data_IF_117836109723
#
_entry.id   IF_117836109723
#
_cell.length_a   1.000
_cell.length_b   1.000
_cell.length_c   1.000
_cell.angle_alpha   90.00
_cell.angle_beta   90.00
_cell.angle_gamma   90.00
#
_symmetry.space_group_name_H-M   'P 1'
#
loop_
_entity.id
_entity.type
_entity.pdbx_description
1 polymer ?
#
# COMPACT_ATOMS: atom_id res chain seq x y z
N UNK A 1 -21.64 7.09 -7.61
CA UNK A 1 -21.86 5.71 -6.54
C UNK A 1 -21.62 5.61 -4.91
N UNK A 2 -22.70 4.91 -4.14
CA UNK A 2 -22.54 4.80 -2.90
C UNK A 2 -21.62 4.06 -2.29
N UNK A 3 -20.62 4.09 -2.11
CA UNK A 3 -20.02 3.15 -1.62
C UNK A 3 -19.91 3.46 -0.08
N UNK A 4 -20.56 1.72 -0.27
CA UNK A 4 -20.86 1.43 1.96
C UNK A 4 -19.65 1.58 2.08
N UNK A 5 -19.00 2.51 3.67
CA UNK A 5 -18.39 2.24 4.30
C UNK A 5 -17.39 0.80 4.69
N UNK A 6 -16.38 1.30 4.03
CA UNK A 6 -16.04 -0.15 3.67
C UNK A 6 -14.81 -0.51 5.73
N UNK A 7 -14.19 -1.08 6.03
CA UNK A 7 -13.27 -1.23 7.06
C UNK A 7 -12.06 -1.95 7.05
N UNK A 8 -11.13 -1.92 6.94
CA UNK A 8 -9.59 -2.55 6.91
C UNK A 8 -9.35 -2.82 8.22
N UNK A 9 -8.08 -3.79 8.50
CA UNK A 9 -7.64 -4.07 9.03
C UNK A 9 -6.09 -4.15 9.25
N UNK A 10 -5.23 -3.58 8.91
CA UNK A 10 -3.67 -3.79 8.45
C UNK A 10 -2.87 -4.14 9.54
N UNK A 11 -2.16 -5.07 9.27
CA UNK A 11 -1.43 -5.77 10.37
C UNK A 11 0.25 -6.10 9.99
N UNK A 12 0.66 -5.04 10.71
CA UNK A 12 2.38 -4.66 10.56
C UNK A 12 3.48 -5.72 11.15
N UNK A 13 3.84 -6.68 9.81
CA UNK A 13 4.85 -7.51 10.40
C UNK A 13 6.42 -6.90 10.15
N UNK A 14 7.49 -6.50 11.05
CA UNK A 14 8.04 -6.08 10.43
C UNK A 14 9.68 -6.38 10.24
N UNK A 15 9.94 -7.44 10.39
CA UNK A 15 11.15 -8.36 9.78
C UNK A 15 10.96 -8.51 8.83
N UNK A 16 12.60 -8.53 8.29
CA UNK A 16 13.15 -9.11 7.17
C UNK A 16 14.68 -9.79 7.34
N UNK A 17 14.66 -10.66 6.39
CA UNK A 17 15.90 -11.00 6.08
C UNK A 17 17.07 -10.42 5.57
N UNK A 18 17.17 -9.34 4.94
CA UNK A 18 18.12 -7.98 4.56
C UNK A 18 17.20 -6.60 4.54
N UNK A 19 18.28 -5.78 4.55
CA UNK A 19 17.05 -4.37 4.10
C UNK A 19 17.43 -4.33 2.50
N UNK A 20 16.95 -4.04 1.55
CA UNK A 20 16.80 -3.23 0.40
C UNK A 20 17.25 -1.72 0.58
N UNK A 21 18.30 -1.15 0.00
CA UNK A 21 19.08 -0.22 0.07
C UNK A 21 18.14 0.73 0.06
N UNK A 22 17.19 0.94 -0.74
CA UNK A 22 16.31 2.16 -1.03
C UNK A 22 14.92 1.91 -0.15
N UNK A 23 15.09 0.85 0.96
CA UNK A 23 13.65 0.67 1.57
C UNK A 23 13.62 2.00 3.00
N UNK A 24 12.80 2.07 2.95
CA UNK A 24 12.78 3.72 4.19
C UNK A 24 11.24 3.18 4.88
N UNK A 25 10.40 1.93 4.44
CA UNK A 25 10.10 1.63 5.89
C UNK A 25 9.92 0.95 6.91
N UNK A 26 9.62 1.02 8.02
CA UNK A 26 9.58 0.64 9.32
C UNK A 26 9.92 -1.24 9.51
N UNK A 27 11.03 -1.60 9.02
CA UNK A 27 12.11 -2.68 8.74
C UNK A 27 13.04 -3.20 9.29
N UNK A 28 12.99 -4.40 9.91
CA UNK A 28 13.72 -5.14 10.93
C UNK A 28 14.58 -5.85 10.63
N UNK A 29 15.76 -6.13 10.24
CA UNK A 29 16.56 -7.10 9.80
C UNK A 29 16.70 -8.45 10.79
N UNK A 30 16.44 -9.32 10.48
CA UNK A 30 16.57 -10.56 11.70
C UNK A 30 16.99 -11.70 10.79
N UNK A 31 18.24 -11.98 11.84
CA UNK A 31 19.04 -12.87 11.59
C UNK A 31 18.43 -14.58 12.52
N UNK A 32 18.53 -14.43 13.26
CA UNK A 32 18.12 -15.07 14.49
C UNK A 32 16.93 -15.38 14.32
N UNK A 33 15.91 -16.58 14.85
CA UNK A 33 14.59 -16.94 14.59
C UNK A 33 14.01 -16.19 15.59
N UNK A 34 12.84 -15.45 15.21
CA UNK A 34 11.32 -15.17 15.61
C UNK A 34 10.88 -15.79 16.64
N UNK A 35 10.79 -15.55 18.01
CA UNK A 35 9.31 -15.81 18.47
C UNK A 35 7.92 -15.63 18.24
N UNK A 36 7.47 -16.34 16.71
CA UNK A 36 6.40 -16.20 16.31
C UNK A 36 5.18 -16.16 17.28
N UNK A 37 5.27 -16.99 17.89
CA UNK A 37 3.68 -17.16 19.32
C UNK A 37 4.29 -16.42 20.07
N UNK A 38 5.23 -15.90 20.59
CA UNK A 38 4.74 -14.53 21.72
C UNK A 38 4.49 -13.40 20.92
N UNK A 39 4.70 -13.74 19.16
CA UNK A 39 4.20 -12.07 18.72
C UNK A 39 2.73 -12.47 17.93
N UNK A 40 2.08 -13.42 17.72
CA UNK A 40 0.72 -14.09 17.53
C UNK A 40 -0.37 -14.01 18.43
N UNK A 41 0.47 -13.88 20.37
CA UNK A 41 -0.37 -13.94 21.24
C UNK A 41 -0.21 -12.07 21.56
N UNK A 42 0.87 -11.34 21.12
CA UNK A 42 0.50 -9.84 21.45
C UNK A 42 -0.28 -9.75 19.85
N UNK A 43 -0.73 -10.08 18.88
CA UNK A 43 -1.22 -9.13 17.79
C UNK A 43 -2.90 -9.53 18.64
N UNK A 44 -2.96 -10.97 18.79
CA UNK A 44 -4.25 -11.43 19.22
C UNK A 44 -4.74 -10.42 20.51
N UNK A 45 -3.98 -9.69 21.28
CA UNK A 45 -4.56 -9.46 22.50
C UNK A 45 -4.14 -7.70 21.81
N UNK A 46 -3.61 -7.27 21.22
CA UNK A 46 -4.01 -5.77 20.42
C UNK A 46 -4.63 -5.60 19.64
N UNK A 47 -4.96 -6.94 18.84
CA UNK A 47 -6.22 -6.80 18.13
C UNK A 47 -7.87 -6.62 18.74
N UNK A 48 -7.55 -7.88 19.96
CA UNK A 48 -8.44 -7.61 21.25
C UNK A 48 -9.05 -6.26 21.70
N UNK A 49 -8.04 -5.83 22.30
CA UNK A 49 -7.71 -3.81 22.89
C UNK A 49 -8.30 -3.26 22.05
N UNK A 50 -8.04 -2.71 20.36
CA UNK A 50 -8.05 -2.32 19.55
C UNK A 50 -9.92 -2.61 19.01
N UNK A 51 -10.37 -4.00 19.12
CA UNK A 51 -11.55 -3.61 18.56
C UNK A 51 -12.65 -3.60 19.94
N UNK A 52 -11.91 -3.71 20.96
CA UNK A 52 -13.21 -3.45 22.21
C UNK A 52 -13.30 -1.52 22.12
N UNK A 53 -12.54 -0.87 21.30
CA UNK A 53 -13.04 0.46 21.36
C UNK A 53 -13.45 1.25 19.80
N UNK A 54 -13.50 0.18 19.00
CA UNK A 54 -14.51 0.20 17.62
C UNK A 54 -15.08 -1.13 17.46
N UNK A 55 -15.93 -1.20 17.90
CA UNK A 55 -16.93 -2.73 18.29
C UNK A 55 -17.85 -2.31 17.33
N UNK A 56 -18.52 -3.57 16.76
CA UNK A 56 -19.48 -3.73 15.91
C UNK A 56 -19.13 -2.96 14.31
N UNK A 57 -17.73 -3.00 13.54
CA UNK A 57 -17.48 -2.93 12.27
C UNK A 57 -17.55 -4.46 11.75
N UNK A 58 -17.46 -4.26 10.30
CA UNK A 58 -17.74 -5.41 9.36
C UNK A 58 -16.61 -5.26 8.93
N UNK A 59 -15.39 -6.20 8.87
CA UNK A 59 -14.39 -6.11 8.01
C UNK A 59 -14.48 -6.63 6.81
N UNK A 60 -14.24 -5.55 5.58
CA UNK A 60 -14.20 -6.15 4.19
C UNK A 60 -12.61 -6.57 3.81
N UNK A 61 -11.97 -5.53 4.37
CA UNK A 61 -10.36 -6.02 3.87
C UNK A 61 -9.27 -6.24 4.99
N UNK A 62 -8.30 -7.22 4.74
CA UNK A 62 -7.22 -6.96 5.81
C UNK A 62 -5.86 -7.24 5.32
N UNK A 63 -5.05 -7.09 5.31
CA UNK A 63 -3.66 -6.92 4.89
C UNK A 63 -2.87 -6.77 5.64
N UNK A 64 -1.50 -7.85 5.29
CA UNK A 64 -0.61 -8.14 6.39
C UNK A 64 0.78 -7.44 5.32
N UNK A 65 1.06 -6.21 6.08
CA UNK A 65 2.02 -5.95 5.19
C UNK A 65 3.08 -5.48 5.74
N UNK A 66 4.57 -4.76 5.71
CA UNK A 66 5.67 -3.96 6.35
C UNK A 66 6.86 -4.77 6.05
N UNK A 67 7.47 -5.18 6.95
CA UNK A 67 8.54 -6.05 6.74
C UNK A 67 8.61 -7.22 4.94
N UNK A 68 7.94 -8.15 5.99
CA UNK A 68 8.34 -9.26 4.67
C UNK A 68 6.97 -10.72 5.22
N UNK A 69 6.29 -10.39 5.40
CA UNK A 69 5.16 -11.19 6.14
C UNK A 69 4.98 -12.47 5.96
N UNK A 70 5.51 -12.45 4.73
CA UNK A 70 5.47 -14.28 3.99
C UNK A 70 6.61 -14.78 4.98
N UNK A 71 7.81 -13.70 6.00
CA UNK A 71 8.24 -14.86 6.77
C UNK A 71 7.65 -15.77 7.88
N UNK A 72 6.40 -14.87 8.19
CA UNK A 72 5.49 -15.80 9.18
C UNK A 72 5.18 -16.81 8.61
N UNK A 73 5.43 -17.99 9.83
CA UNK A 73 4.17 -19.73 9.11
C UNK A 73 2.85 -19.27 9.43
N UNK A 74 2.34 -19.77 8.15
CA UNK A 74 1.13 -20.16 8.18
C UNK A 74 0.75 -20.14 8.96
N UNK A 75 0.46 -20.63 10.26
CA UNK A 75 0.02 -20.71 11.90
C UNK A 75 -0.20 -19.72 12.53
N UNK A 76 0.68 -18.93 12.54
CA UNK A 76 1.04 -17.42 13.06
C UNK A 76 -0.13 -16.27 11.84
N UNK A 77 0.18 -16.54 10.79
CA UNK A 77 -1.22 -15.96 9.94
C UNK A 77 -2.43 -15.96 10.54
N UNK A 78 -2.46 -17.74 10.66
CA UNK A 78 -3.95 -18.08 11.08
C UNK A 78 -4.43 -17.56 12.46
N UNK A 79 -3.44 -17.35 13.35
CA UNK A 79 -3.68 -17.26 14.38
C UNK A 79 -4.01 -15.42 14.82
N UNK A 80 -3.56 -14.63 14.09
CA UNK A 80 -3.85 -13.14 13.80
C UNK A 80 -5.41 -12.93 12.92
N UNK A 81 -5.81 -14.07 11.97
CA UNK A 81 -6.51 -13.82 11.65
C UNK A 81 -8.21 -14.16 12.20
N UNK A 82 -7.88 -15.45 12.74
CA UNK A 82 -8.99 -16.17 13.74
C UNK A 82 -9.22 -14.75 15.24
N UNK A 83 -8.08 -14.01 15.34
CA UNK A 83 -8.15 -12.97 16.26
C UNK A 83 -9.03 -11.87 16.03
N UNK A 84 -8.39 -11.48 14.69
CA UNK A 84 -9.46 -10.31 13.85
C UNK A 84 -11.39 -11.45 13.98
N UNK A 85 -11.33 -12.46 13.53
CA UNK A 85 -12.42 -12.94 13.43
C UNK A 85 -13.28 -12.93 14.52
N UNK A 86 -12.41 -13.39 15.79
CA UNK A 86 -13.43 -13.21 17.05
C UNK A 86 -13.86 -12.02 17.76
N UNK A 87 -13.40 -11.14 16.98
CA UNK A 87 -13.46 -9.47 17.56
C UNK A 87 -14.35 -8.93 16.74
N UNK A 88 -14.19 -9.00 15.72
CA UNK A 88 -15.40 -8.27 14.25
C UNK A 88 -15.64 -9.41 13.37
N UNK A 89 -17.20 -8.78 12.99
CA UNK A 89 -17.21 -9.30 12.03
C UNK A 89 -16.91 -9.32 10.78
N UNK A 90 -16.67 -10.18 9.78
CA UNK A 90 -15.81 -10.49 9.19
C UNK A 90 -16.47 -11.12 7.74
N UNK A 91 -16.31 -9.99 6.39
CA UNK A 91 -17.46 -9.80 5.68
C UNK A 91 -16.52 -11.29 5.08
N UNK A 92 -18.17 -12.08 3.70
CA UNK A 92 -18.04 -13.43 3.42
C UNK A 92 -17.12 -13.24 2.18
N UNK A 93 -17.07 -12.17 1.53
CA UNK A 93 -16.22 -11.90 0.53
C UNK A 93 -14.88 -10.81 0.64
N UNK A 94 -14.67 -11.29 1.95
CA UNK A 94 -13.42 -9.91 2.42
C UNK A 94 -12.13 -10.33 1.94
N UNK A 95 -11.29 -9.48 1.37
CA UNK A 95 -10.05 -9.29 0.88
C UNK A 95 -9.21 -9.44 1.73
N UNK A 96 -8.16 -10.76 1.52
CA UNK A 96 -7.27 -10.64 2.53
C UNK A 96 -5.68 -10.87 1.75
N UNK A 97 -5.32 -9.86 2.17
CA UNK A 97 -3.61 -9.48 0.86
C UNK A 97 -2.59 -10.14 1.93
N UNK A 98 -1.97 -10.66 1.54
CA UNK A 98 -0.33 -10.99 2.22
C UNK A 98 0.83 -10.29 1.66
N UNK A 99 1.24 -9.58 2.04
CA UNK A 99 2.71 -8.98 0.77
C UNK A 99 4.52 -10.68 1.34
N UNK A 100 4.89 -11.04 -0.28
CA UNK A 100 5.32 -11.56 0.02
C UNK A 100 6.79 -11.35 -0.78
N UNK A 101 7.89 -11.77 -0.36
CA UNK A 101 9.32 -11.82 -1.13
C UNK A 101 8.98 -12.90 -2.07
N UNK A 102 9.88 -13.26 -3.60
CA UNK A 102 9.55 -13.96 -4.49
C UNK A 102 10.83 -15.05 -4.39
N UNK A 103 11.17 -15.61 -3.03
CA UNK A 103 12.12 -16.63 -3.18
C UNK A 103 11.15 -17.94 -2.69
N UNK A 104 12.20 -18.98 -3.15
CA UNK A 104 11.65 -20.31 -3.27
C UNK A 104 11.04 -21.23 -2.01
N UNK A 105 12.08 -20.91 -0.83
CA UNK A 105 11.62 -21.03 0.46
C UNK A 105 10.32 -20.40 0.45
N UNK A 106 9.51 -19.15 0.42
CA UNK A 106 8.35 -18.25 1.06
C UNK A 106 7.84 -18.97 0.02
N UNK A 107 7.58 -19.24 -1.00
CA UNK A 107 6.68 -19.77 -2.51
C UNK A 107 6.40 -21.24 -1.84
N UNK A 108 7.10 -22.22 -0.83
CA UNK A 108 6.69 -23.40 -0.69
C UNK A 108 5.35 -23.04 0.77
N UNK A 109 4.93 -21.93 1.12
CA UNK A 109 4.32 -21.27 2.29
C UNK A 109 3.20 -21.27 1.39
N UNK A 110 3.04 -20.94 0.57
CA UNK A 110 1.81 -20.20 -0.06
C UNK A 110 0.55 -20.74 0.61
N UNK A 111 0.57 -22.23 -0.04
CA UNK A 111 -0.78 -23.25 -0.05
C UNK A 111 -1.36 -22.91 1.44
N UNK A 112 -0.26 -22.96 2.45
CA UNK A 112 -0.46 -22.63 4.07
C UNK A 112 -1.05 -21.50 4.61
N UNK A 113 -0.56 -20.31 3.17
CA UNK A 113 -1.32 -18.85 3.75
C UNK A 113 -2.64 -18.84 3.05
N UNK A 114 -3.22 -19.92 1.92
CA UNK A 114 -4.42 -19.79 1.45
C UNK A 114 -4.98 -20.59 2.35
N UNK A 115 -4.32 -21.53 2.81
CA UNK A 115 -5.39 -22.58 4.09
C UNK A 115 -6.13 -21.62 5.42
N UNK A 116 -4.89 -21.06 6.09
CA UNK A 116 -5.42 -19.92 6.75
C UNK A 116 -5.99 -18.94 6.65
N UNK A 117 -6.62 -18.33 5.25
CA UNK A 117 -7.57 -17.37 5.00
C UNK A 117 -6.80 -15.94 3.72
N UNK A 118 -6.09 -16.20 3.74
CA UNK A 118 -5.41 -15.44 2.93
C UNK A 118 -5.44 -15.99 1.21
N UNK A 119 -6.31 -14.63 0.58
CA UNK A 119 -6.88 -14.43 -0.74
C UNK A 119 -6.32 -14.13 -1.81
N UNK A 120 -5.36 -13.29 -1.56
CA UNK A 120 -4.67 -12.35 -2.27
C UNK A 120 -2.97 -12.37 -1.76
N UNK A 121 -2.25 -12.31 -2.82
CA UNK A 121 -0.48 -11.95 -2.55
C UNK A 121 -0.37 -11.11 -3.43
N UNK A 122 1.23 -10.06 -2.84
CA UNK A 122 1.43 -9.22 -3.30
C UNK A 122 3.09 -9.50 -3.20
N UNK A 123 3.38 -9.79 -4.34
CA UNK A 123 5.14 -9.93 -4.55
C UNK A 123 6.12 -8.98 -5.02
N UNK A 124 7.00 -8.92 -4.19
CA UNK A 124 7.82 -7.73 -4.17
C UNK A 124 9.31 -8.51 -5.45
N UNK A 125 8.76 -8.35 -6.60
CA UNK A 125 9.73 -8.65 -7.94
C UNK A 125 10.69 -7.68 -8.51
N UNK A 126 10.30 -6.37 -7.94
CA UNK A 126 11.41 -5.53 -8.44
C UNK A 126 11.71 -5.23 -9.68
N UNK A 127 12.19 -6.11 -10.42
CA UNK A 127 12.48 -6.48 -11.80
C UNK A 127 12.87 -7.40 -12.43
N UNK A 128 12.61 -7.46 -13.83
CA UNK A 128 13.13 -9.07 -14.37
C UNK A 128 14.08 -9.24 -14.64
N UNK A 129 15.04 -8.43 -14.66
CA UNK A 129 16.81 -8.99 -15.41
C UNK A 129 17.54 -8.62 -13.51
N UNK A 130 18.50 -9.97 -13.43
CA UNK A 130 19.43 -9.89 -12.35
C UNK A 130 20.21 -9.27 -12.06
N UNK A 131 20.86 -8.00 -12.84
CA UNK A 131 22.03 -6.85 -12.62
C UNK A 131 20.83 -5.73 -11.47
N UNK A 132 19.90 -5.63 -12.51
CA UNK A 132 19.01 -4.47 -11.69
C UNK A 132 18.99 -5.23 -10.56
N UNK A 133 18.05 -6.43 -10.30
CA UNK A 133 17.64 -7.48 -8.73
C UNK A 133 19.54 -6.81 -7.90
N UNK A 134 20.17 -7.16 -8.36
CA UNK A 134 21.71 -7.21 -7.27
C UNK A 134 22.06 -5.55 -7.50
N UNK A 135 21.49 -4.96 -7.51
CA UNK A 135 21.52 -3.13 -7.58
C UNK A 135 20.34 -2.94 -6.65
N UNK A 136 19.53 -3.45 -6.70
CA UNK A 136 18.24 -3.31 -5.78
C UNK A 136 18.14 -4.32 -4.37
N UNK A 137 19.40 -4.58 -4.14
CA UNK A 137 20.07 -5.53 -3.03
C UNK A 137 18.65 -6.66 -3.07
N UNK A 138 18.23 -7.38 -3.87
CA UNK A 138 17.52 -8.55 -4.06
C UNK A 138 17.96 -9.51 -3.90
N UNK A 139 17.91 -10.71 -2.87
CA UNK A 139 18.69 -12.18 -2.81
C UNK A 139 17.90 -13.10 -3.99
N UNK A 140 16.83 -12.68 -4.50
CA UNK A 140 16.03 -13.34 -5.84
C UNK A 140 16.53 -13.18 -7.30
N UNK A 141 16.85 -14.47 -8.28
CA UNK A 141 16.76 -13.91 -9.18
C UNK A 141 15.87 -13.45 -9.59
N UNK A 142 15.83 -13.22 -11.30
CA UNK A 142 14.35 -12.72 -12.15
C UNK A 142 13.50 -14.45 -12.92
N UNK A 143 14.52 -15.21 -12.42
CA UNK A 143 13.89 -16.25 -12.31
C UNK A 143 12.99 -17.10 -11.52
N UNK A 144 13.75 -17.16 -10.16
CA UNK A 144 12.75 -17.52 -9.19
C UNK A 144 11.74 -16.51 -8.97
N UNK A 145 11.56 -15.11 -9.07
CA UNK A 145 11.10 -14.39 -8.97
C UNK A 145 9.74 -14.78 -9.97
N UNK A 146 10.00 -15.29 -11.07
CA UNK A 146 9.07 -15.37 -12.34
C UNK A 146 8.12 -16.86 -11.91
N UNK A 147 9.22 -17.80 -11.26
CA UNK A 147 8.65 -19.19 -10.60
C UNK A 147 7.78 -18.85 -9.63
N UNK A 148 7.77 -18.36 -8.65
CA UNK A 148 7.17 -17.60 -7.59
C UNK A 148 5.53 -16.87 -8.12
N UNK A 149 5.76 -16.16 -9.04
CA UNK A 149 4.73 -15.85 -9.49
C UNK A 149 3.80 -16.74 -10.45
N UNK A 150 4.41 -17.58 -10.95
CA UNK A 150 3.92 -18.97 -11.29
C UNK A 150 2.98 -19.74 -10.06
N UNK A 151 3.79 -20.29 -9.09
CA UNK A 151 2.88 -20.79 -7.99
C UNK A 151 1.98 -20.28 -7.49
N UNK A 152 2.35 -19.17 -6.81
CA UNK A 152 0.90 -17.90 -6.62
C UNK A 152 -0.15 -18.05 -7.42
N UNK A 153 0.04 -17.87 -9.00
CA UNK A 153 -0.97 -18.10 -9.76
C UNK A 153 -1.92 -19.09 -9.35
N UNK A 154 -1.41 -20.44 -9.27
CA UNK A 154 -1.85 -21.33 -9.11
C UNK A 154 -2.82 -21.78 -7.77
N UNK A 155 -2.20 -21.18 -6.84
CA UNK A 155 -3.15 -20.74 -5.41
C UNK A 155 -3.90 -20.01 -5.09
N UNK A 156 -3.83 -18.77 -5.83
CA UNK A 156 -4.02 -17.95 -4.86
C UNK A 156 -5.20 -16.98 -6.30
N UNK A 157 -6.48 -17.18 -5.87
CA UNK A 157 -7.10 -16.13 -6.30
C UNK A 157 -7.02 -15.22 -7.38
N UNK A 158 -6.40 -13.91 -6.41
CA UNK A 158 -5.47 -13.05 -6.72
C UNK A 158 -4.31 -12.50 -6.84
N UNK A 159 -3.67 -12.44 -7.79
CA UNK A 159 -2.59 -11.98 -7.03
C UNK A 159 -1.68 -10.49 -7.85
N UNK A 160 -0.70 -9.80 -7.33
CA UNK A 160 -0.11 -8.96 -7.78
C UNK A 160 1.11 -9.33 -7.58
N UNK A 161 2.14 -8.34 -8.38
CA UNK A 161 3.94 -8.04 -8.02
C UNK A 161 3.97 -6.78 -8.32
N UNK A 162 5.06 -6.38 -7.56
CA UNK A 162 5.45 -5.27 -7.93
C UNK A 162 6.98 -4.70 -8.77
N UNK A 163 6.83 -3.63 -9.63
CA UNK A 163 8.36 -3.38 -10.21
C UNK A 163 8.94 -1.89 -9.73
N UNK A 164 9.98 -1.98 -9.68
CA UNK A 164 10.25 -0.46 -9.72
C UNK A 164 11.04 0.03 -10.92
N UNK A 165 10.40 1.10 -11.54
CA UNK A 165 11.22 1.73 -12.92
C UNK A 165 12.21 3.19 -12.35
N UNK A 166 12.62 3.47 -13.22
CA UNK A 166 13.80 4.70 -13.06
C UNK A 166 14.85 4.35 -12.57
N UNK A 167 15.32 3.43 -12.87
CA UNK A 167 16.30 2.35 -12.39
C UNK A 167 17.57 3.04 -13.28
N UNK A 168 18.64 3.30 -12.77
CA UNK A 168 20.06 3.71 -13.10
C UNK A 168 20.25 3.13 -14.70
N UNK A 169 20.63 4.14 -15.46
CA UNK A 169 20.51 3.49 -17.14
C UNK A 169 19.30 2.90 -17.85
N UNK A 170 17.99 2.99 -17.21
CA UNK A 170 16.98 1.98 -17.32
C UNK A 170 16.24 3.43 -18.77
N UNK A 171 16.19 3.40 -19.61
CA UNK A 171 15.39 3.55 -21.29
C UNK A 171 14.39 3.20 -21.06
N UNK A 172 13.37 4.13 -22.29
CA UNK A 172 11.73 4.04 -22.17
C UNK A 172 11.67 2.53 -23.16
N UNK A 173 12.66 2.22 -24.04
CA UNK A 173 12.43 0.42 -24.56
C UNK A 173 12.69 -0.67 -23.65
N UNK A 174 13.69 -0.02 -22.63
CA UNK A 174 14.05 -1.43 -22.23
C UNK A 174 12.89 -1.37 -21.02
N UNK A 175 11.75 -0.60 -20.79
CA UNK A 175 11.13 -0.21 -19.59
C UNK A 175 9.89 -0.88 -20.42
N UNK A 176 9.74 -0.44 -21.56
CA UNK A 176 8.51 -1.11 -22.21
C UNK A 176 8.13 -2.17 -22.31
N UNK A 177 9.49 -3.25 -22.49
CA UNK A 177 9.53 -5.10 -23.21
C UNK A 177 9.36 -5.41 -21.51
N UNK A 178 9.86 -4.65 -20.36
CA UNK A 178 9.73 -5.29 -19.03
C UNK A 178 8.43 -5.65 -18.57
N UNK A 179 8.20 -4.07 -18.85
CA UNK A 179 6.19 -4.23 -18.53
C UNK A 179 5.59 -5.09 -19.67
N UNK A 180 5.80 -5.24 -21.18
CA UNK A 180 4.97 -6.13 -21.70
C UNK A 180 5.11 -7.54 -21.00
N UNK A 181 6.33 -7.81 -20.89
CA UNK A 181 6.54 -9.05 -20.14
C UNK A 181 5.79 -9.53 -18.87
N UNK A 182 6.03 -8.68 -17.58
CA UNK A 182 4.87 -8.36 -16.65
C UNK A 182 3.74 -8.84 -17.02
N UNK A 183 3.31 -7.61 -17.55
CA UNK A 183 2.06 -8.38 -18.28
C UNK A 183 1.80 -9.21 -18.44
N UNK A 184 2.30 -9.88 -19.26
CA UNK A 184 1.94 -11.56 -19.74
C UNK A 184 1.90 -12.69 -18.44
N UNK A 185 2.50 -12.09 -17.90
CA UNK A 185 2.64 -13.40 -16.79
C UNK A 185 1.30 -13.10 -15.90
N UNK A 186 0.13 -13.02 -16.69
CA UNK A 186 -1.35 -12.99 -16.35
C UNK A 186 -1.77 -11.71 -14.80
N UNK A 187 -0.63 -10.62 -14.90
CA UNK A 187 -1.30 -10.42 -13.93
C UNK A 187 -2.61 -9.67 -14.18
N UNK A 188 -3.75 -10.03 -13.36
CA UNK A 188 -4.58 -8.53 -12.52
C UNK A 188 -4.23 -7.33 -12.33
N UNK A 189 -3.47 -7.36 -11.85
CA UNK A 189 -2.86 -5.85 -10.77
C UNK A 189 -1.50 -6.30 -11.12
N UNK A 190 -0.92 -4.69 -10.91
CA UNK A 190 0.67 -4.22 -10.82
C UNK A 190 0.44 -3.37 -9.90
N UNK A 191 1.68 -3.48 -9.19
CA UNK A 191 2.33 -1.84 -8.05
C UNK A 191 3.49 -1.85 -9.01
N UNK A 192 3.61 -0.54 -10.02
CA UNK A 192 4.37 -0.14 -10.58
C UNK A 192 5.19 1.20 -9.63
N UNK A 193 6.20 0.87 -9.12
CA UNK A 193 6.77 2.26 -8.59
C UNK A 193 8.00 3.24 -9.08
N UNK A 194 8.19 4.06 -9.23
CA UNK A 194 9.44 5.08 -9.15
C UNK A 194 10.10 4.61 -8.46
N UNK A 195 11.37 4.66 -8.73
CA UNK A 195 12.89 4.88 -7.46
C UNK A 195 12.92 6.37 -7.23
N UNK A 196 12.61 6.06 -6.11
CA UNK A 196 12.46 7.47 -5.46
C UNK A 196 13.77 7.41 -4.49
N UNK A 197 14.30 8.30 -3.79
CA UNK A 197 15.70 8.29 -3.41
C UNK A 197 15.40 9.16 -1.89
N UNK A 198 14.70 7.92 -1.12
CA UNK A 198 14.61 8.35 0.49
C UNK A 198 15.75 8.59 1.57
N UNK A 199 15.48 9.72 2.25
CA UNK A 199 16.37 10.12 2.94
C UNK A 199 16.23 9.24 4.26
N UNK A 200 17.71 9.14 4.62
CA UNK A 200 18.27 8.04 5.71
C UNK A 200 18.31 6.92 5.18
N UNK A 201 18.55 6.56 3.79
CA UNK A 201 18.64 5.28 3.45
C UNK A 201 19.78 5.25 3.11
N UNK A 202 20.47 3.55 2.25
CA UNK A 202 21.82 4.01 1.85
C UNK A 202 21.75 4.68 0.27
N UNK A 203 20.57 4.13 -0.54
CA UNK A 203 20.72 4.92 -1.71
C UNK A 203 20.61 6.65 -1.62
N UNK A 204 20.14 7.11 -0.42
CA UNK A 204 20.18 8.80 -0.57
C UNK A 204 21.63 9.35 0.12
N UNK A 205 22.57 8.18 0.34
CA UNK A 205 23.59 8.48 1.37
C UNK A 205 24.96 7.96 -0.32
N UNK A 206 24.82 6.96 -1.40
CA UNK A 206 25.49 7.14 -2.48
C UNK A 206 24.64 7.97 -3.47
N UNK A 207 23.81 8.51 -3.44
CA UNK A 207 23.18 9.69 -4.45
C UNK A 207 23.74 10.96 -4.31
N UNK A 208 24.35 10.77 -3.04
CA UNK A 208 24.63 12.33 -2.56
C UNK A 208 26.04 12.45 -2.59
N UNK A 209 26.54 11.54 -2.75
CA UNK A 209 27.75 11.03 -3.00
C UNK A 209 28.06 11.06 -4.56
N UNK A 210 27.40 11.00 -5.61
CA UNK A 210 27.31 11.03 -7.02
C UNK A 210 27.85 9.58 -7.57
N UNK A 211 27.28 8.19 -6.40
CA UNK A 211 27.61 7.08 -6.86
C UNK A 211 26.63 6.25 -7.53
N UNK A 212 25.37 6.80 -6.92
CA UNK A 212 23.94 6.11 -8.00
C UNK A 212 23.45 7.21 -8.82
N UNK A 213 23.42 7.25 -9.53
CA UNK A 213 22.67 8.10 -10.72
C UNK A 213 21.71 7.62 -10.93
N UNK A 214 20.25 8.40 -10.64
CA UNK A 214 18.82 8.19 -11.11
C UNK A 214 18.66 8.74 -12.40
N UNK A 215 18.20 8.47 -13.05
CA UNK A 215 17.23 9.50 -14.53
C UNK A 215 17.14 10.63 -13.89
N UNK A 216 17.37 11.46 -14.82
CA UNK A 216 16.79 12.62 -14.46
C UNK A 216 15.14 13.26 -15.01
N UNK A 217 14.62 14.17 -14.55
CA UNK A 217 13.04 14.27 -14.14
C UNK A 217 12.65 14.24 -15.77
N UNK A 218 12.97 14.40 -16.66
CA UNK A 218 12.66 14.43 -17.85
C UNK A 218 12.65 12.87 -18.26
N UNK A 219 13.55 12.01 -18.17
CA UNK A 219 13.77 10.40 -18.68
C UNK A 219 12.93 9.87 -17.85
N UNK A 220 12.51 10.24 -16.45
CA UNK A 220 11.32 9.82 -15.82
C UNK A 220 10.23 9.75 -15.72
N UNK A 221 10.49 11.07 -16.18
CA UNK A 221 8.72 11.39 -17.04
C UNK A 221 8.13 10.78 -17.77
N UNK A 222 9.35 10.44 -19.04
CA UNK A 222 8.95 9.50 -19.91
C UNK A 222 8.72 8.13 -19.37
N UNK A 223 9.05 7.65 -18.81
CA UNK A 223 9.35 6.17 -18.27
C UNK A 223 7.65 6.08 -17.43
N UNK A 224 7.18 7.15 -16.94
CA UNK A 224 6.00 7.38 -16.30
C UNK A 224 5.05 7.06 -16.98
N UNK A 225 5.07 8.34 -18.54
CA UNK A 225 4.61 8.15 -19.95
C UNK A 225 3.86 6.55 -20.15
N UNK A 226 4.96 6.15 -20.63
CA UNK A 226 4.96 4.85 -21.18
C UNK A 226 4.53 3.39 -19.86
N UNK A 227 4.64 3.98 -18.81
CA UNK A 227 4.27 2.98 -17.88
C UNK A 227 2.17 3.22 -18.05
N UNK A 228 1.70 4.30 -17.97
CA UNK A 228 0.96 4.62 -18.22
C UNK A 228 -0.34 4.52 -19.47
N UNK A 229 1.12 4.58 -20.84
CA UNK A 229 0.51 4.13 -21.97
C UNK A 229 0.20 2.65 -22.28
N UNK A 230 1.52 2.03 -21.47
CA UNK A 230 1.47 0.46 -21.89
C UNK A 230 0.73 0.04 -21.35
N UNK A 231 0.34 0.12 -19.84
CA UNK A 231 -0.93 -0.37 -18.94
C UNK A 231 -2.11 -0.12 -19.40
N UNK A 232 -2.68 1.00 -19.81
CA UNK A 232 -3.91 1.13 -20.70
C UNK A 232 -3.79 0.31 -21.73
N UNK A 233 -2.95 0.25 -22.57
CA UNK A 233 -3.42 -0.08 -23.75
C UNK A 233 -3.67 -2.13 -23.49
N UNK A 234 -3.33 -2.27 -22.69
CA UNK A 234 -3.59 -3.81 -22.10
C UNK A 234 -4.19 -4.07 -21.15
N UNK A 235 -5.11 -3.31 -20.71
CA UNK A 235 -6.32 -3.02 -20.09
C UNK A 235 -6.53 -3.54 -18.60
N UNK A 236 -4.88 -2.57 -18.23
CA UNK A 236 -4.53 -2.15 -16.62
C UNK A 236 -4.08 -1.21 -16.27
N UNK A 237 -5.57 -0.03 -16.94
CA UNK A 237 -5.79 1.04 -16.19
C UNK A 237 -4.90 1.83 -14.58
N UNK A 238 -4.40 2.88 -14.33
CA UNK A 238 -4.23 3.24 -13.28
C UNK A 238 -5.30 3.84 -12.59
N UNK A 239 -5.45 3.25 -11.17
CA UNK A 239 -6.91 3.67 -10.84
C UNK A 239 -5.91 4.43 -9.34
N UNK A 240 -4.86 4.64 -9.04
CA UNK A 240 -4.35 5.50 -8.09
C UNK A 240 -2.49 5.47 -8.44
N UNK A 241 -1.77 6.34 -7.33
CA UNK A 241 -0.56 6.67 -8.21
C UNK A 241 0.34 5.51 -8.77
N UNK A 242 0.58 4.20 -8.07
CA UNK A 242 1.43 3.40 -8.41
C UNK A 242 0.55 1.85 -9.08
N UNK A 243 -0.30 1.82 -9.04
CA UNK A 243 -1.26 0.70 -8.81
C UNK A 243 -2.15 0.42 -10.27
N UNK A 244 -1.67 -0.01 -11.18
CA UNK A 244 -2.58 -0.75 -12.05
C UNK A 244 -3.39 -1.61 -11.98
N UNK A 245 -4.69 -1.87 -11.96
CA UNK A 245 -5.22 -2.87 -12.25
C UNK A 245 -6.58 -3.18 -13.40
N UNK A 246 -6.92 -4.61 -13.84
CA UNK A 246 -8.33 -4.61 -14.67
C UNK A 246 -8.87 -4.65 -13.48
N UNK A 247 -10.15 -3.50 -13.96
CA UNK A 247 -11.58 -2.89 -13.40
C UNK A 247 -12.00 -4.32 -12.76
N UNK A 248 -12.29 -3.90 -11.03
CA UNK A 248 -12.83 -5.08 -10.30
C UNK A 248 -11.76 -5.83 -9.84
N UNK A 249 -10.36 -5.53 -10.29
CA UNK A 249 -8.73 -6.35 -9.74
C UNK A 249 -8.01 -5.60 -8.95
N UNK A 250 -8.66 -4.20 -8.20
CA UNK A 250 -7.85 -3.47 -8.08
C UNK A 250 -7.50 -3.83 -6.25
N UNK A 251 -6.34 -3.16 -5.55
CA UNK A 251 -6.57 -3.70 -4.08
C UNK A 251 -7.63 -3.03 -3.52
N UNK A 252 -8.39 -3.75 -2.26
CA UNK A 252 -9.64 -2.89 -1.62
C UNK A 252 -9.39 -2.53 -0.45
N UNK A 253 -8.13 -3.09 -0.13
CA UNK A 253 -7.28 -2.02 1.26
C UNK A 253 -6.68 -0.97 1.08
N UNK A 254 -5.95 -1.32 -0.19
CA UNK A 254 -5.17 0.35 -0.45
C UNK A 254 -6.56 1.33 -0.53
N UNK A 255 -7.44 0.97 -1.24
CA UNK A 255 -9.02 1.69 -1.84
C UNK A 255 -9.38 2.66 -0.57
N UNK A 256 -9.44 1.49 0.95
CA UNK A 256 -9.75 2.29 2.45
C UNK A 256 -9.21 3.21 2.48
N UNK A 257 -7.45 3.16 2.57
CA UNK A 257 -6.84 4.33 2.64
C UNK A 257 -7.08 5.23 1.67
N UNK A 258 -6.60 5.37 0.46
CA UNK A 258 -7.31 6.66 -0.45
C UNK A 258 -8.28 6.87 -0.44
N UNK A 259 -9.63 6.65 -0.20
CA UNK A 259 -11.15 7.09 -0.12
C UNK A 259 -11.31 7.63 1.67
N UNK A 260 -10.47 7.91 2.35
CA UNK A 260 -10.64 8.18 3.61
C UNK A 260 -10.98 7.53 4.59
N UNK A 261 -11.26 6.01 4.19
CA UNK A 261 -12.22 5.36 5.27
C UNK A 261 -11.57 4.98 6.64
N UNK A 262 -12.39 4.07 7.03
CA UNK A 262 -11.97 3.45 8.91
C UNK A 262 -10.95 2.30 8.22
N UNK A 263 -9.60 2.50 9.21
CA UNK A 263 -8.92 1.25 9.04
C UNK A 263 -8.57 1.14 10.46
N UNK A 264 -8.07 -0.60 11.39
CA UNK A 264 -7.12 -0.45 12.41
C UNK A 264 -5.81 -0.87 11.84
N UNK A 265 -4.95 -0.20 12.83
CA UNK A 265 -3.53 -0.89 12.46
C UNK A 265 -3.09 -1.43 13.55
N UNK A 266 -2.24 -2.28 13.64
CA UNK A 266 -1.79 -3.18 14.39
C UNK A 266 -0.26 -3.70 14.36
N UNK A 267 0.36 -3.84 15.25
CA UNK A 267 1.67 -4.38 15.13
C UNK A 267 2.52 -3.02 15.09
N UNK A 268 3.81 -3.27 15.30
CA UNK A 268 4.92 -2.23 15.47
C UNK A 268 5.00 -1.37 14.55
N UNK A 269 4.90 -0.12 14.59
CA UNK A 269 4.71 1.11 13.72
C UNK A 269 3.72 1.17 12.73
N UNK A 270 2.33 0.01 13.01
CA UNK A 270 1.23 0.57 12.54
C UNK A 270 0.71 1.71 12.66
N UNK A 271 -0.37 2.35 11.66
CA UNK A 271 -1.24 3.32 11.29
C UNK A 271 -2.61 3.20 11.76
N UNK A 272 -3.05 3.94 12.04
CA UNK A 272 -4.96 3.15 12.29
C UNK A 272 -5.56 4.98 11.98
N UNK A 273 -6.86 4.84 11.72
CA UNK A 273 -7.81 5.90 11.60
C UNK A 273 -9.37 5.33 11.59
N UNK A 274 -9.26 5.78 12.84
CA UNK A 274 -10.67 4.72 13.88
C UNK A 274 -11.69 5.95 14.34
N UNK A 275 -12.63 6.06 13.94
CA UNK A 275 -14.23 6.65 14.40
C UNK A 275 -14.24 6.02 16.14
N UNK A 276 -13.77 6.30 16.81
CA UNK A 276 -14.30 6.18 18.75
C UNK A 276 -15.06 7.31 18.88
N UNK A 277 -15.83 7.31 19.70
CA UNK A 277 -17.45 8.10 20.11
C UNK A 277 -17.32 9.33 19.21
N UNK A 278 -17.61 8.97 17.90
CA UNK A 278 -18.03 9.76 16.83
C UNK A 278 -16.71 10.91 16.51
N UNK A 279 -15.82 10.79 16.86
CA UNK A 279 -14.44 11.43 16.50
C UNK A 279 -13.88 10.56 15.69
N UNK A 280 -12.92 11.42 14.82
CA UNK A 280 -11.64 10.52 13.94
C UNK A 280 -10.30 10.37 14.89
N UNK A 281 -10.01 9.30 15.34
CA UNK A 281 -8.50 8.92 15.60
C UNK A 281 -7.46 8.77 14.93
N UNK A 282 -6.07 9.41 14.92
CA UNK A 282 -5.36 8.87 13.78
C UNK A 282 -4.44 8.75 15.34
N UNK A 283 -4.19 7.21 15.15
CA UNK A 283 -3.50 6.38 15.60
C UNK A 283 -1.98 5.90 15.51
N UNK A 284 -0.76 6.09 16.11
CA UNK A 284 0.38 5.07 15.74
C UNK A 284 0.85 4.85 17.00
N UNK A 285 1.36 3.57 16.40
CA UNK A 285 1.96 2.43 17.51
C UNK A 285 3.85 2.47 17.54
N UNK A 286 4.30 1.65 18.62
CA UNK A 286 5.61 1.86 18.67
C UNK A 286 6.37 1.44 17.63
N UNK A 287 7.45 1.63 16.49
CA UNK A 287 7.92 1.38 16.05
C UNK A 287 9.14 0.16 16.23
N UNK A 288 9.66 -0.15 17.08
CA UNK A 288 10.42 -1.47 17.54
C UNK A 288 9.80 -2.27 18.10
N UNK A 289 9.62 -3.31 17.59
CA UNK A 289 9.27 -4.29 17.63
C UNK A 289 9.33 -5.27 18.81
N UNK A 290 10.45 -4.76 19.73
CA UNK A 290 10.53 -6.05 21.28
C UNK A 290 9.99 -4.36 22.20
N UNK A 291 9.99 -3.22 21.64
CA UNK A 291 9.64 -2.69 22.76
C UNK A 291 7.77 -2.19 22.82
N UNK A 292 7.36 -2.27 20.96
CA UNK A 292 5.82 -2.98 21.01
C UNK A 292 5.43 -4.41 22.06
N UNK A 293 6.28 -5.33 21.61
CA UNK A 293 5.71 -6.41 22.16
C UNK A 293 5.99 -6.43 23.57
N UNK A 294 6.34 -5.41 24.45
CA UNK A 294 6.79 -5.33 25.79
C UNK A 294 5.58 -4.33 26.45
N UNK A 295 4.73 -3.20 25.49
CA UNK A 295 3.97 -2.83 25.62
C UNK A 295 2.49 -3.48 25.91
N UNK A 296 2.61 -4.07 24.75
CA UNK A 296 0.89 -4.64 24.15
C UNK A 296 1.40 -5.88 25.35
N UNK A 297 1.81 -7.02 25.63
CA UNK A 297 2.11 -7.79 27.12
C UNK A 297 2.14 -6.86 29.05
N UNK A 298 2.29 -5.41 28.80
CA UNK A 298 1.78 -5.17 29.50
C UNK A 298 0.50 -4.11 29.42
N UNK A 299 -0.25 -3.83 28.67
CA UNK A 299 -1.08 -2.71 29.03
C UNK A 299 -2.45 -3.19 27.48
N UNK A 300 -2.16 -4.26 26.56
CA UNK A 300 -2.74 -4.51 25.61
C UNK A 300 -3.07 -4.17 24.26
N UNK A 301 -2.10 -2.67 24.33
CA UNK A 301 -1.71 -2.62 23.06
C UNK A 301 -0.19 -1.76 22.79
N UNK A 302 0.48 -0.95 21.78
CA UNK A 302 1.50 -0.80 21.43
C UNK A 302 1.62 0.69 21.31
N UNK A 303 0.01 1.73 21.14
CA UNK A 303 -0.12 3.15 21.03
C UNK A 303 0.99 4.05 21.42
N UNK A 304 1.51 4.94 20.80
CA UNK A 304 2.47 5.96 21.61
C UNK A 304 1.77 7.06 20.82
N UNK A 305 1.21 7.10 20.01
CA UNK A 305 0.21 8.21 19.87
C UNK A 305 -1.27 8.04 19.51
N UNK A 306 -2.69 8.95 19.34
CA UNK A 306 -3.65 9.09 19.38
C UNK A 306 -3.94 10.49 19.64
N UNK A 307 -4.14 10.70 18.11
CA UNK A 307 -4.46 12.31 18.58
C UNK A 307 -6.00 12.58 16.94
N UNK A 308 -7.11 13.38 18.00
CA UNK A 308 -8.37 13.52 17.58
C UNK A 308 -7.97 14.19 16.23
N UNK A 309 -8.44 14.25 14.96
CA UNK A 309 -8.10 14.88 13.98
C UNK A 309 -9.89 15.73 14.09
N UNK A 310 -9.49 17.06 13.97
CA UNK A 310 -10.24 18.06 13.71
C UNK A 310 -11.07 17.74 12.05
N UNK A 311 -12.15 18.74 11.98
CA UNK A 311 -12.81 19.07 10.90
C UNK A 311 -11.75 19.42 9.49
N UNK A 312 -11.13 20.49 9.38
CA UNK A 312 -10.31 20.91 8.62
C UNK A 312 -8.98 19.20 8.31
N UNK A 313 -8.79 19.06 8.97
CA UNK A 313 -7.53 18.01 9.52
C UNK A 313 -8.08 16.99 8.25
N UNK A 314 -9.68 16.35 8.71
CA UNK A 314 -10.36 15.34 7.80
C UNK A 314 -10.46 15.71 6.60
N UNK A 315 -10.87 16.77 6.35
CA UNK A 315 -10.90 17.06 4.45
C UNK A 315 -9.70 17.36 4.04
N UNK A 316 -8.55 17.58 4.71
CA UNK A 316 -7.12 17.90 3.97
C UNK A 316 -6.76 16.36 3.55
N UNK A 317 -6.93 15.64 4.16
CA UNK A 317 -6.39 14.08 4.75
C UNK A 317 -7.35 13.41 3.80
N UNK A 318 -8.97 13.65 2.94
CA UNK A 318 -9.74 13.15 2.44
C UNK A 318 -9.52 13.69 0.66
N UNK A 319 -8.84 15.55 0.89
CA UNK A 319 -8.11 16.16 -0.43
C UNK A 319 -7.09 15.19 -0.82
N UNK A 320 -6.48 14.97 0.03
CA UNK A 320 -5.14 14.81 -0.32
C UNK A 320 -4.69 13.18 -0.76
N UNK A 321 -5.95 12.51 -0.58
CA UNK A 321 -5.67 11.23 -0.41
C UNK A 321 -6.70 10.78 -1.28
N UNK A 322 -8.24 11.20 -1.69
CA UNK A 322 -8.79 10.90 -2.81
C UNK A 322 -8.44 11.40 -4.23
N UNK A 323 -7.84 12.76 -4.11
CA UNK A 323 -7.14 13.42 -5.59
C UNK A 323 -6.21 11.73 -6.69
N UNK A 324 -5.76 11.45 -5.55
CA UNK A 324 -5.22 10.42 -5.99
C UNK A 324 -5.56 9.22 -6.73
N UNK A 325 -6.55 9.15 -6.68
CA UNK A 325 -7.28 8.36 -6.97
C UNK A 325 -8.00 8.47 -8.62
N UNK A 326 -7.74 7.85 -9.25
CA UNK A 326 -8.45 8.11 -10.85
C UNK A 326 -9.72 8.42 -11.04
N UNK A 327 -10.64 7.71 -9.88
CA UNK A 327 -12.18 8.34 -9.86
C UNK A 327 -12.38 9.83 -9.07
N UNK A 328 -11.21 10.07 -8.51
CA UNK A 328 -11.07 11.48 -7.73
C UNK A 328 -11.85 11.69 -6.55
N UNK A 329 -12.82 12.79 -6.58
CA UNK A 329 -13.54 12.93 -5.24
C UNK A 329 -15.06 13.48 -5.55
N UNK A 330 -16.32 13.49 -4.51
CA UNK A 330 -17.04 14.37 -4.61
C UNK A 330 -16.53 15.68 -3.62
N UNK A 331 -16.98 16.56 -4.44
CA UNK A 331 -16.71 17.98 -3.38
C UNK A 331 -17.82 17.43 -2.25
N UNK A 332 -19.03 17.61 -2.61
CA UNK A 332 -20.16 17.50 -1.39
C UNK A 332 -19.35 16.85 -0.16
N UNK A 333 -18.74 16.09 -0.06
CA UNK A 333 -18.19 14.95 0.52
C UNK A 333 -17.27 15.37 1.65
N UNK A 334 -16.49 16.42 0.53
CA UNK A 334 -15.39 17.61 1.08
C UNK A 334 -16.08 18.45 2.27
N UNK A 335 -17.39 19.29 1.48
CA UNK A 335 -18.00 19.79 2.54
C UNK A 335 -18.48 19.31 3.48
N UNK A 336 -19.10 18.21 3.60
CA UNK A 336 -19.69 17.54 4.70
C UNK A 336 -18.50 17.37 5.98
N UNK A 337 -17.53 17.27 5.44
CA UNK A 337 -16.14 16.87 6.17
C UNK A 337 -15.83 17.93 7.00
N UNK A 338 -15.08 19.88 5.87
CA UNK A 338 -14.86 20.67 6.31
C UNK A 338 -16.05 21.55 6.84
N UNK A 339 -17.30 21.57 6.18
CA UNK A 339 -17.81 22.37 6.84
C UNK A 339 -18.02 23.67 5.83
N UNK A 340 -16.85 23.72 4.90
CA UNK A 340 -16.91 24.99 3.55
C UNK A 340 -16.77 23.98 1.96
N UNK A 341 -17.50 24.83 1.25
CA UNK A 341 -17.30 24.40 -0.28
C UNK A 341 -16.14 24.43 -0.92
N UNK A 342 -15.71 23.68 -1.57
CA UNK A 342 -13.79 24.40 -2.51
C UNK A 342 -14.48 25.16 -3.39
N UNK A 343 -13.25 26.49 -3.29
CA UNK A 343 -13.71 27.81 -3.88
C UNK A 343 -13.81 27.26 -5.50
N UNK A 344 -15.32 27.99 -6.03
CA UNK A 344 -15.51 27.41 -7.98
C UNK A 344 -14.53 28.04 -8.62
N UNK A 345 -13.72 28.94 -8.16
CA UNK A 345 -13.09 29.93 -8.73
C UNK A 345 -11.68 29.48 -9.37
N UNK A 346 -10.94 28.23 -8.24
CA UNK A 346 -9.62 27.54 -8.12
C UNK A 346 -10.19 26.52 -8.90
N UNK A 347 -11.19 25.88 -8.60
CA UNK A 347 -11.66 24.79 -9.67
C UNK A 347 -11.68 24.99 -11.06
N UNK A 348 -12.80 26.60 -11.33
CA UNK A 348 -12.57 26.87 -12.73
C UNK A 348 -11.39 27.26 -12.94
N UNK A 349 -10.34 27.97 -12.90
CA UNK A 349 -8.63 27.95 -13.04
C UNK A 349 -8.01 26.70 -13.34
N UNK A 350 -7.81 25.52 -12.61
CA UNK A 350 -7.35 24.84 -13.04
C UNK A 350 -7.90 23.72 -13.75
N UNK A 351 -9.44 23.57 -14.03
CA UNK A 351 -9.72 23.40 -15.57
C UNK A 351 -9.58 24.14 -16.62
N UNK A 352 -9.88 25.12 -16.33
CA UNK A 352 -9.21 26.28 -17.73
C UNK A 352 -7.47 25.71 -18.25
N UNK A 353 -6.77 25.18 -17.05
CA UNK A 353 -5.51 25.21 -17.31
C UNK A 353 -5.08 23.35 -17.38
N UNK A 354 -6.36 22.58 -17.57
CA UNK A 354 -6.57 21.35 -18.26
C UNK A 354 -5.89 20.37 -16.72
N UNK A 355 -6.01 20.54 -15.66
CA UNK A 355 -5.16 19.86 -14.60
C UNK A 355 -6.32 19.12 -13.58
N UNK A 356 -8.08 19.34 -14.06
CA UNK A 356 -8.90 19.15 -13.04
C UNK A 356 -9.80 18.83 -14.56
N UNK A 357 -10.40 17.66 -14.30
CA UNK A 357 -12.17 17.44 -14.82
C UNK A 357 -13.23 17.51 -13.42
N UNK A 358 -14.54 17.97 -14.11
CA UNK A 358 -15.40 17.60 -13.37
C UNK A 358 -16.47 16.94 -14.10
N UNK A 359 -16.69 15.90 -13.75
CA UNK A 359 -18.04 14.59 -14.62
C UNK A 359 -19.12 15.53 -14.54
N UNK A 360 -20.07 15.02 -15.51
CA UNK A 360 -21.64 15.18 -15.56
C UNK A 360 -22.19 14.92 -13.93
N UNK A 361 -21.75 14.03 -13.31
CA UNK A 361 -22.44 13.54 -12.06
C UNK A 361 -21.53 14.83 -10.72
N UNK A 362 -20.68 15.73 -10.93
CA UNK A 362 -20.01 16.34 -10.11
C UNK A 362 -18.77 16.39 -9.52
N UNK A 363 -18.29 15.00 -9.78
CA UNK A 363 -16.94 14.11 -9.35
C UNK A 363 -15.82 14.87 -9.84
N UNK A 364 -14.84 15.81 -8.92
CA UNK A 364 -13.41 16.45 -9.29
C UNK A 364 -13.03 15.50 -9.30
N UNK A 365 -11.83 15.09 -10.40
CA UNK A 365 -11.00 14.23 -10.41
C UNK A 365 -9.58 15.23 -11.41
N UNK A 366 -8.20 14.65 -10.85
CA UNK A 366 -7.38 15.31 -11.78
C UNK A 366 -6.83 14.73 -13.10
N UNK A 367 -6.77 15.27 -14.17
CA UNK A 367 -6.42 14.97 -15.68
C UNK A 367 -4.78 13.98 -15.64
N UNK A 368 -4.47 13.61 -16.59
CA UNK A 368 -3.62 12.53 -16.75
C UNK A 368 -2.07 13.88 -16.98
N UNK A 369 -2.55 15.04 -17.45
CA UNK A 369 -1.75 16.04 -17.40
C UNK A 369 -1.58 17.16 -16.16
N UNK A 370 -2.26 16.56 -15.49
CA UNK A 370 -2.33 17.62 -14.07
C UNK A 370 -2.19 16.69 -13.02
N UNK A 371 -2.16 15.31 -12.93
CA UNK A 371 -1.21 14.46 -12.01
C UNK A 371 0.03 14.57 -11.87
N UNK A 372 0.85 14.76 -12.81
CA UNK A 372 2.24 15.04 -12.63
C UNK A 372 2.44 16.43 -11.28
N UNK A 373 1.41 17.06 -11.69
CA UNK A 373 1.30 18.27 -10.73
C UNK A 373 0.77 18.34 -9.61
N UNK A 374 0.12 17.45 -9.13
CA UNK A 374 -0.81 16.67 -8.35
C UNK A 374 -0.62 17.37 -6.83
N UNK A 375 0.11 17.92 -6.21
CA UNK A 375 0.86 17.89 -5.06
C UNK A 375 0.40 20.15 -4.80
N UNK A 376 0.23 20.27 -6.30
CA UNK A 376 0.36 22.05 -6.61
C UNK A 376 -1.53 21.95 -6.34
N UNK A 377 -1.97 20.83 -7.34
CA UNK A 377 -3.55 20.87 -7.36
C UNK A 377 -4.48 20.53 -6.23
N UNK A 378 -3.65 20.02 -5.59
CA UNK A 378 -3.69 19.52 -3.95
C UNK A 378 -4.06 20.76 -3.01
N UNK A 379 -2.89 21.18 -3.06
CA UNK A 379 -2.31 22.58 -2.43
C UNK A 379 -3.53 23.90 -2.77
N UNK A 380 -3.71 24.56 -4.09
CA UNK A 380 -4.33 25.03 -4.49
C UNK A 380 -5.87 24.68 -4.06
N UNK A 381 -6.40 23.66 -4.01
CA UNK A 381 -7.71 23.23 -4.03
C UNK A 381 -8.00 23.67 -2.28
N UNK A 382 -7.01 23.07 -1.32
CA UNK A 382 -6.91 23.42 0.08
C UNK A 382 -7.19 24.43 0.60
N UNK A 383 -6.62 25.91 -0.19
CA UNK A 383 -6.27 27.14 0.45
C UNK A 383 -8.02 27.92 0.07
#
# INVERSE_FOLDING_TARGET
MDHKEAFGVYVHWPFCLSKCPYCDFNSHVRHAPIDEERYARAFAREIATTAARAPGREVTSIFLGGGTPSLMQPQTVGAVLDAIGQHWHVAKDVEVTLEANPTSVEATRFRGYRTAGVNRVSLGVQALDDVSLKALGRLHTAREALDAVAIARTIFDRYSFDLIYARPDQTAQMWTDELKRAISEAAEHLSLYQLTIEPETPFFGLHAAGKLKVPDEAVARALYDVTQEVCAQQGLPSYEISNHARPGAECRHNLVYWRGQQYAGVGPGAHARLDIDGRRHAIATEKRPETWLMRVEAQGNGVIADDILNSEERADEFLLMGLRLAEGIDPQRYKALSGRALDPRRIALLKDEGAITVDASGWLRVTKDGFPLLDAVVADLAA
#
